data_IF_638811560472
#
_entry.id   IF_638811560472
#
_cell.length_a   1.000
_cell.length_b   1.000
_cell.length_c   1.000
_cell.angle_alpha   90.00
_cell.angle_beta   90.00
_cell.angle_gamma   90.00
#
_symmetry.space_group_name_H-M   'P 1'
#
loop_
_entity.id
_entity.type
_entity.pdbx_description
1 polymer ?
#
# COMPACT_ATOMS: atom_id res chain seq x y z
N UNK A 1 1.18 16.72 -18.44
CA UNK A 1 0.67 16.52 -17.04
C UNK A 1 0.56 17.72 -16.12
N UNK A 2 -0.07 18.07 -15.35
CA UNK A 2 -0.31 19.42 -14.17
C UNK A 2 1.38 19.16 -13.98
N UNK A 3 1.53 20.87 -13.85
CA UNK A 3 2.72 21.21 -13.20
C UNK A 3 3.39 21.06 -12.27
N UNK A 4 2.22 20.51 -10.92
CA UNK A 4 2.61 20.23 -9.77
C UNK A 4 1.52 19.10 -9.37
N UNK A 5 1.45 18.32 -8.40
CA UNK A 5 0.79 16.88 -7.79
C UNK A 5 1.56 16.70 -7.04
N UNK A 6 0.55 15.93 -6.47
CA UNK A 6 1.23 15.31 -4.94
C UNK A 6 0.99 13.28 -4.88
N UNK A 7 1.87 13.13 -4.23
CA UNK A 7 2.47 11.54 -4.52
C UNK A 7 2.42 11.22 -3.46
N UNK A 8 2.12 9.75 -2.96
CA UNK A 8 2.85 8.87 -1.95
C UNK A 8 3.75 7.99 -2.31
N UNK A 9 4.74 8.32 -1.20
CA UNK A 9 6.05 7.86 -1.37
C UNK A 9 6.16 6.39 -0.28
N UNK A 10 5.98 5.52 0.03
CA UNK A 10 6.05 4.45 0.77
C UNK A 10 6.54 3.25 0.16
N UNK A 11 6.84 2.01 0.86
CA UNK A 11 7.02 0.72 0.41
C UNK A 11 5.56 0.11 0.37
N UNK A 12 5.41 -0.80 -0.89
CA UNK A 12 3.99 -1.61 -1.11
C UNK A 12 3.84 -2.74 0.21
N UNK A 13 4.60 -2.69 0.38
CA UNK A 13 4.34 -3.81 2.29
C UNK A 13 4.09 -2.68 3.39
N UNK A 14 3.23 -3.29 4.23
CA UNK A 14 3.66 -3.11 5.58
C UNK A 14 4.53 -4.04 6.53
N UNK A 15 5.43 -3.33 7.99
CA UNK A 15 5.54 -4.07 8.55
C UNK A 15 5.06 -4.81 9.25
N UNK A 16 4.12 -4.86 9.58
CA UNK A 16 2.57 -5.73 10.43
C UNK A 16 3.43 -7.40 10.10
N UNK A 17 3.47 -8.30 10.83
CA UNK A 17 3.17 -9.39 10.50
C UNK A 17 2.57 -10.38 10.32
N UNK A 18 0.98 -9.48 10.44
CA UNK A 18 -0.38 -9.51 9.96
C UNK A 18 -1.16 -9.43 8.75
N UNK A 19 -1.71 -10.16 7.74
CA UNK A 19 -2.37 -9.75 6.85
C UNK A 19 -3.10 -8.36 6.93
N UNK A 20 -2.86 -7.60 5.55
CA UNK A 20 -4.13 -6.52 5.76
C UNK A 20 -5.03 -6.41 6.11
N UNK A 21 -5.78 -7.54 5.54
CA UNK A 21 -7.17 -7.93 5.48
C UNK A 21 -7.50 -8.62 6.92
N UNK A 22 -6.54 -9.47 7.64
CA UNK A 22 -6.98 -9.24 9.40
C UNK A 22 -7.12 -8.44 10.12
N UNK A 23 -6.43 -7.31 9.54
CA UNK A 23 -6.41 -5.92 10.41
C UNK A 23 -7.50 -5.06 10.08
N UNK A 24 -7.73 -4.84 8.77
CA UNK A 24 -8.93 -4.26 8.14
C UNK A 24 -10.12 -5.01 9.29
N UNK A 25 -10.42 -6.89 9.34
CA UNK A 25 -11.26 -7.38 9.83
C UNK A 25 -11.38 -7.29 11.48
N UNK A 26 -10.43 -6.96 12.09
CA UNK A 26 -10.66 -6.73 13.64
C UNK A 26 -10.14 -5.62 13.89
N UNK A 27 -9.99 -4.90 12.93
CA UNK A 27 -9.72 -3.22 13.53
C UNK A 27 -10.70 -1.93 13.22
N UNK A 28 -11.23 -2.47 11.77
CA UNK A 28 -11.96 -1.48 10.95
C UNK A 28 -13.17 -2.07 10.44
N UNK A 29 -13.75 -3.59 10.88
CA UNK A 29 -14.55 -4.14 9.82
C UNK A 29 -15.88 -3.67 9.17
N UNK A 30 -16.44 -2.58 9.06
CA UNK A 30 -16.81 -1.39 8.38
C UNK A 30 -16.06 -1.01 6.94
N UNK A 31 -14.78 -1.61 6.84
CA UNK A 31 -14.26 -1.27 5.31
C UNK A 31 -14.40 -2.43 4.68
N UNK A 32 -14.50 -3.61 5.08
CA UNK A 32 -14.14 -4.91 4.44
C UNK A 32 -14.78 -4.85 3.30
N UNK A 33 -15.73 -4.12 2.74
CA UNK A 33 -16.60 -3.79 1.51
C UNK A 33 -15.58 -2.91 0.27
N UNK A 34 -14.23 -2.17 1.29
CA UNK A 34 -13.43 -1.80 -0.03
C UNK A 34 -12.14 -2.41 0.29
N UNK A 35 -12.06 -3.23 1.19
CA UNK A 35 -10.75 -4.12 0.97
C UNK A 35 -10.89 -5.66 0.75
N UNK A 36 -11.93 -5.54 -0.28
CA UNK A 36 -12.03 -7.09 -1.18
C UNK A 36 -11.11 -7.00 -2.14
N UNK A 37 -10.36 -7.80 -2.11
CA UNK A 37 -9.47 -8.23 -3.38
C UNK A 37 -7.97 -7.54 -2.35
N UNK A 38 -7.82 -7.52 -0.83
CA UNK A 38 -6.52 -7.18 -0.42
C UNK A 38 -5.87 -8.11 -0.52
N UNK A 39 -4.58 -8.69 -0.49
CA UNK A 39 -3.70 -10.09 -0.15
C UNK A 39 -2.60 -9.99 0.35
N UNK A 40 -1.85 -10.78 1.88
CA UNK A 40 -1.16 -10.17 2.11
C UNK A 40 -0.72 -9.57 2.62
N UNK A 41 0.99 -8.61 2.81
CA UNK A 41 1.16 -7.65 3.53
C UNK A 41 1.00 -6.17 2.87
N UNK A 42 0.09 -5.95 2.11
CA UNK A 42 -0.36 -4.28 1.59
C UNK A 42 -0.14 -3.57 2.33
N UNK A 43 0.45 -2.35 1.70
CA UNK A 43 0.49 -0.87 2.36
C UNK A 43 -1.21 -0.38 1.86
N UNK A 44 -1.65 -0.04 3.10
CA UNK A 44 -2.88 1.03 2.60
C UNK A 44 -3.06 2.57 2.35
N UNK A 45 -1.56 2.57 1.69
CA UNK A 45 -1.40 3.91 1.16
C UNK A 45 -0.60 3.28 0.00
N UNK A 46 -0.97 4.46 -1.39
CA UNK A 46 -0.90 3.28 -2.43
C UNK A 46 0.45 5.02 -3.19
N UNK A 47 1.42 4.42 -3.85
CA UNK A 47 2.26 4.35 -4.56
C UNK A 47 2.52 4.47 -6.10
N UNK A 48 1.14 3.76 -6.58
CA UNK A 48 1.16 3.03 -8.25
C UNK A 48 1.26 4.48 -9.11
N UNK A 49 0.94 5.64 -8.81
CA UNK A 49 0.61 6.80 -9.29
C UNK A 49 2.03 7.45 -9.50
N UNK A 50 3.15 7.12 -8.34
CA UNK A 50 4.52 7.98 -8.24
C UNK A 50 4.87 7.00 -9.23
N UNK A 51 4.77 5.73 -9.23
CA UNK A 51 5.61 4.72 -10.16
C UNK A 51 5.17 4.79 -11.48
N UNK A 52 3.75 4.82 -12.07
CA UNK A 52 3.67 5.07 -13.20
C UNK A 52 3.79 6.46 -13.95
N UNK A 53 4.27 7.57 -13.17
CA UNK A 53 4.44 8.61 -13.67
C UNK A 53 5.94 8.85 -13.39
N UNK A 54 6.87 8.66 -12.70
CA UNK A 54 7.98 8.63 -12.86
C UNK A 54 9.07 7.42 -12.94
N UNK A 55 8.32 6.39 -12.96
CA UNK A 55 9.08 5.08 -12.98
C UNK A 55 9.93 4.94 -11.70
N UNK A 56 9.34 5.31 -10.35
CA UNK A 56 10.03 4.74 -9.11
C UNK A 56 9.78 3.34 -8.97
N UNK A 57 10.85 3.05 -8.58
CA UNK A 57 10.81 1.73 -7.67
C UNK A 57 11.50 1.71 -6.61
N UNK A 58 10.71 0.85 -5.40
CA UNK A 58 11.71 0.85 -3.77
C UNK A 58 12.75 -0.87 -3.90
N UNK A 59 13.50 -0.54 -3.86
CA UNK A 59 15.12 -1.34 -4.23
C UNK A 59 15.39 -1.63 -2.80
N UNK A 60 14.76 -1.34 -2.16
CA UNK A 60 15.69 -2.45 -0.74
C UNK A 60 14.32 -2.83 -0.53
N UNK A 61 14.60 -4.37 0.33
CA UNK A 61 13.87 -5.21 1.29
C UNK A 61 14.80 -5.41 2.73
N UNK A 62 13.84 -5.68 3.64
CA UNK A 62 14.16 -5.98 5.15
C UNK A 62 14.03 -7.12 5.61
N UNK A 63 13.43 -7.84 4.87
CA UNK A 63 12.90 -9.06 4.81
C UNK A 63 14.35 -9.77 3.45
N UNK A 64 15.16 -10.08 4.24
CA UNK A 64 15.71 -11.09 3.38
C UNK A 64 15.90 -12.12 2.96
#
# INVERSE_FOLDING_TARGET
MPPHDVYFLNRDGMTAMEPSLELVERFQPNLLPLAKGMTGHRSFLNCDKLKQVVGWEHRATWRG
#
